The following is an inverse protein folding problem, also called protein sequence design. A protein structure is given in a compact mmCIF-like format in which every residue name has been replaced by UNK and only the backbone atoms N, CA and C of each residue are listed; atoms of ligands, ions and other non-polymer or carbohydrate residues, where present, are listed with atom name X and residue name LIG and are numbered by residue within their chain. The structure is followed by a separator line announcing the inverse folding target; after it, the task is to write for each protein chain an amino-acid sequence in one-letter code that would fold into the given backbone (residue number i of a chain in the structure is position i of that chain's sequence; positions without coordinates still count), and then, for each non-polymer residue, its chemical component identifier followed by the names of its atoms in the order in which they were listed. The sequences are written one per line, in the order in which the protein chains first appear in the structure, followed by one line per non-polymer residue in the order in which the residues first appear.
data_IF_782415723786
#
_entry.id   IF_782415723786
#
_cell.length_a   1.000
_cell.length_b   1.000
_cell.length_c   1.000
_cell.angle_alpha   90.00
_cell.angle_beta   90.00
_cell.angle_gamma   90.00
#
_symmetry.space_group_name_H-M   'P 1'
#
loop_
_entity.id
_entity.type
_entity.pdbx_description
1 polymer ?
#
# COMPACT_ATOMS: atom_id res chain seq x y z
N UNK A 1 11.64 14.87 22.49
CA UNK A 1 13.09 15.07 21.75
C UNK A 1 13.72 15.77 20.46
N UNK A 2 14.13 17.05 20.81
CA UNK A 2 14.55 17.98 19.80
C UNK A 2 15.68 17.72 19.57
N UNK A 3 16.09 18.05 17.91
CA UNK A 3 17.45 17.76 17.44
C UNK A 3 18.08 18.85 16.86
N UNK A 4 18.74 18.82 17.10
CA UNK A 4 19.95 20.08 16.79
C UNK A 4 20.81 20.21 15.86
N UNK A 5 21.56 20.69 14.89
CA UNK A 5 23.02 20.89 14.29
C UNK A 5 24.09 21.29 14.47
N UNK A 6 24.91 21.04 14.81
CA UNK A 6 26.18 21.84 14.74
C UNK A 6 26.96 22.14 13.63
N UNK A 7 27.57 22.81 13.38
CA UNK A 7 28.79 23.50 12.48
C UNK A 7 29.45 22.89 11.71
N UNK A 8 29.65 21.86 11.87
CA UNK A 8 30.67 20.57 11.08
C UNK A 8 28.97 19.91 10.58
N UNK A 9 27.59 20.08 10.45
CA UNK A 9 26.39 19.30 9.61
C UNK A 9 25.84 17.62 11.00
N UNK A 10 27.07 17.36 11.60
CA UNK A 10 26.38 16.75 12.72
C UNK A 10 25.33 16.86 13.47
N UNK A 11 24.34 16.41 13.26
CA UNK A 11 22.93 16.29 14.23
C UNK A 11 23.50 16.03 15.67
N UNK A 12 22.13 16.54 16.78
CA UNK A 12 22.55 16.35 18.43
C UNK A 12 21.31 16.30 18.76
N UNK A 13 21.20 15.49 19.98
CA UNK A 13 19.59 15.80 20.40
C UNK A 13 20.01 16.31 21.42
N UNK A 14 18.64 16.91 22.21
CA UNK A 14 18.59 17.60 23.59
C UNK A 14 19.01 16.81 24.36
N UNK A 15 19.10 15.20 24.41
CA UNK A 15 18.89 14.51 26.03
C UNK A 15 20.44 13.83 25.51
N UNK A 16 21.22 14.02 24.70
CA UNK A 16 22.84 13.21 24.45
C UNK A 16 23.43 13.98 24.85
N UNK A 17 25.00 13.85 25.80
CA UNK A 17 26.23 14.09 25.29
C UNK A 17 26.91 14.59 24.30
N UNK A 18 27.38 15.54 24.04
CA UNK A 18 28.20 15.77 22.64
C UNK A 18 29.08 16.22 22.87
N UNK A 19 30.34 16.00 21.80
CA UNK A 19 31.87 16.84 21.58
C UNK A 19 31.63 17.81 20.72
N UNK A 20 32.07 19.02 20.83
CA UNK A 20 32.03 20.30 20.18
C UNK A 20 33.46 21.01 20.23
N UNK A 21 34.37 21.34 19.30
CA UNK A 21 35.64 22.26 19.36
C UNK A 21 36.36 21.82 20.90
N UNK A 22 36.33 20.53 21.28
CA UNK A 22 37.00 19.80 21.87
C UNK A 22 36.46 19.55 23.65
N UNK A 23 35.38 20.60 23.21
CA UNK A 23 34.85 20.68 24.30
C UNK A 23 33.61 19.58 24.66
N UNK A 24 33.19 19.05 26.01
CA UNK A 24 32.17 18.02 26.04
C UNK A 24 31.45 18.95 27.27
N UNK A 25 30.40 18.84 26.53
CA UNK A 25 28.61 18.75 26.39
C UNK A 25 27.80 17.50 27.10
N UNK A 26 27.35 18.08 28.42
CA UNK A 26 26.53 17.14 29.22
C UNK A 26 25.51 17.04 28.52
N UNK A 27 24.70 16.17 28.77
CA UNK A 27 23.05 15.27 27.65
C UNK A 27 22.02 16.62 28.14
N UNK A 28 22.38 17.17 29.49
CA UNK A 28 21.15 18.01 29.72
C UNK A 28 21.63 19.59 29.57
N UNK A 29 23.11 19.86 28.85
CA UNK A 29 23.47 21.13 28.48
C UNK A 29 22.31 21.82 27.67
N UNK A 30 21.97 21.00 26.43
CA UNK A 30 20.97 22.11 25.41
C UNK A 30 19.63 22.17 25.89
N UNK A 31 18.88 21.19 27.03
CA UNK A 31 17.83 21.80 27.71
C UNK A 31 17.86 22.92 28.51
N UNK A 32 19.30 23.38 29.44
CA UNK A 32 19.72 24.54 30.36
C UNK A 32 19.98 25.40 29.44
N UNK A 33 20.63 25.42 28.56
CA UNK A 33 21.39 26.13 27.84
C UNK A 33 20.24 27.43 27.42
N UNK A 34 20.87 28.87 27.22
CA UNK A 34 20.06 30.13 26.50
C UNK A 34 20.01 29.66 25.10
N UNK A 35 19.22 30.31 24.29
CA UNK A 35 19.30 30.51 22.77
C UNK A 35 21.04 31.56 22.69
N UNK A 36 21.56 32.25 23.22
CA UNK A 36 22.76 32.96 23.40
C UNK A 36 23.74 32.25 23.50
N UNK A 37 23.67 30.99 24.48
CA UNK A 37 24.94 30.04 24.44
C UNK A 37 24.78 29.35 23.54
N UNK A 38 23.70 28.78 22.98
CA UNK A 38 23.48 27.94 21.85
C UNK A 38 24.05 28.34 20.19
N UNK A 39 23.62 29.70 20.31
CA UNK A 39 23.99 30.66 19.32
C UNK A 39 25.79 30.93 19.37
N UNK A 40 26.38 31.04 20.33
CA UNK A 40 27.91 30.75 20.49
C UNK A 40 28.48 29.84 20.18
N UNK A 41 28.18 28.44 19.82
CA UNK A 41 28.35 27.32 19.23
C UNK A 41 28.36 27.13 18.15
N UNK A 42 27.43 28.08 17.35
CA UNK A 42 26.86 27.72 16.06
C UNK A 42 25.83 26.87 16.39
N UNK A 43 25.17 25.96 17.39
CA UNK A 43 24.25 25.49 17.37
C UNK A 43 22.89 25.56 16.87
N UNK A 44 22.51 25.12 15.58
CA UNK A 44 21.26 25.33 14.66
C UNK A 44 20.16 24.51 15.52
N UNK A 45 18.91 24.99 15.87
CA UNK A 45 17.73 24.61 15.79
C UNK A 45 17.00 25.25 16.84
N UNK A 46 16.02 24.41 17.41
CA UNK A 46 15.33 23.02 17.85
C UNK A 46 15.15 22.68 15.80
N UNK A 47 15.55 21.95 14.99
CA UNK A 47 15.66 21.06 14.12
C UNK A 47 13.83 20.60 14.08
N UNK A 48 12.95 20.97 12.50
CA UNK A 48 11.82 20.18 12.85
C UNK A 48 12.21 19.01 12.79
N UNK A 49 10.99 18.15 13.26
CA UNK A 49 11.07 16.56 13.34
C UNK A 49 10.95 15.73 11.47
N UNK A 50 12.06 15.25 11.29
CA UNK A 50 11.89 14.76 10.10
C UNK A 50 10.30 14.07 9.56
N UNK A 51 9.74 15.13 8.61
CA UNK A 51 8.61 15.19 8.20
C UNK A 51 8.25 13.90 7.48
N UNK A 52 7.16 12.71 8.30
CA UNK A 52 7.10 11.97 7.35
C UNK A 52 6.76 11.80 5.77
N UNK A 53 6.80 11.05 5.14
CA UNK A 53 6.80 10.86 3.85
C UNK A 53 6.33 9.36 3.16
N UNK A 54 5.75 9.37 2.03
CA UNK A 54 4.67 7.96 2.04
C UNK A 54 6.45 7.31 0.75
N UNK A 55 6.99 6.48 1.30
CA UNK A 55 8.01 5.88 0.67
C UNK A 55 7.67 5.07 -0.49
N UNK A 56 6.11 4.56 -0.88
CA UNK A 56 6.07 4.20 -2.13
C UNK A 56 5.54 5.39 -3.33
N UNK A 57 5.43 6.50 -3.31
CA UNK A 57 5.14 7.67 -4.14
C UNK A 57 6.46 8.49 -3.93
N UNK A 58 7.46 8.54 -3.06
CA UNK A 58 8.49 9.61 -2.55
C UNK A 58 10.10 9.11 -2.25
N UNK A 59 10.74 9.77 -3.05
CA UNK A 59 12.38 9.22 -2.54
C UNK A 59 13.18 9.86 -0.78
N UNK A 60 12.34 10.86 -0.73
CA UNK A 60 12.63 12.09 0.63
C UNK A 60 12.54 12.89 0.21
N UNK A 61 13.40 14.03 0.60
CA UNK A 61 13.39 15.83 1.13
C UNK A 61 14.31 16.12 -0.02
N UNK A 62 14.41 17.51 -0.88
CA UNK A 62 15.17 17.66 -1.43
C UNK A 62 16.02 18.90 -0.43
N UNK A 63 17.14 19.90 -0.58
CA UNK A 63 17.60 20.81 0.13
C UNK A 63 16.75 22.13 1.24
N UNK A 64 15.55 21.79 -0.21
CA UNK A 64 14.66 22.88 0.31
C UNK A 64 13.43 22.34 1.28
N UNK A 65 13.20 21.17 1.44
CA UNK A 65 12.38 20.59 2.41
C UNK A 65 11.13 20.26 1.39
N UNK A 66 11.47 19.77 0.27
CA UNK A 66 10.38 19.86 -0.82
C UNK A 66 10.64 18.05 -1.12
N UNK A 67 9.21 17.45 -1.39
CA UNK A 67 9.34 16.01 -1.50
C UNK A 67 9.23 15.47 -3.10
N UNK A 68 10.46 14.71 -2.95
CA UNK A 68 11.11 13.88 -4.43
C UNK A 68 9.98 12.84 -4.64
N UNK A 69 9.72 13.59 -5.98
CA UNK A 69 8.90 12.14 -6.71
C UNK A 69 9.06 11.18 -7.06
N UNK A 70 8.92 9.94 -6.96
CA UNK A 70 9.29 8.88 -8.05
C UNK A 70 8.93 9.12 -9.42
N UNK A 71 8.86 8.43 -10.25
CA UNK A 71 8.41 8.64 -11.65
C UNK A 71 6.93 7.93 -11.28
N UNK A 72 6.27 8.95 -12.27
CA UNK A 72 5.22 8.84 -12.12
C UNK A 72 4.40 7.69 -13.29
N UNK A 73 4.82 7.72 -14.36
CA UNK A 73 4.49 7.11 -15.10
C UNK A 73 4.81 4.94 -14.82
N UNK A 74 6.01 4.84 -14.09
CA UNK A 74 6.12 3.61 -13.81
C UNK A 74 5.18 3.59 -12.44
N UNK A 75 4.76 4.66 -11.67
CA UNK A 75 3.86 3.86 -10.65
C UNK A 75 2.46 3.98 -10.91
N UNK A 76 2.27 4.76 -12.38
CA UNK A 76 0.88 4.21 -12.72
C UNK A 76 0.84 2.61 -13.28
N UNK A 77 2.24 2.48 -14.29
CA UNK A 77 2.02 1.27 -14.40
C UNK A 77 1.72 0.04 -13.42
N UNK A 78 2.54 0.51 -12.13
CA UNK A 78 2.57 -0.64 -11.25
C UNK A 78 1.25 -0.91 -10.94
N UNK A 79 0.73 0.13 -10.06
CA UNK A 79 -0.60 0.40 -9.26
C UNK A 79 -1.85 -0.34 -10.40
N UNK A 80 -1.69 0.00 -11.90
CA UNK A 80 -2.51 -0.28 -12.57
C UNK A 80 -2.26 -1.92 -12.71
N UNK A 81 -0.83 -2.63 -12.37
CA UNK A 81 -0.77 -3.92 -12.18
C UNK A 81 -1.80 -4.80 -11.38
N UNK A 82 -1.38 -4.29 -10.64
CA UNK A 82 -2.35 -4.88 -9.06
C UNK A 82 -3.19 -4.21 -8.94
N UNK A 83 -4.42 -3.72 -9.45
CA UNK A 83 -5.79 -3.52 -9.83
C UNK A 83 -5.81 -4.75 -10.52
N UNK A 84 -5.30 -4.87 -11.77
CA UNK A 84 -5.37 -6.44 -12.42
C UNK A 84 -5.33 -7.39 -11.51
N UNK A 85 -4.47 -7.42 -10.39
CA UNK A 85 -3.78 -8.72 -10.12
C UNK A 85 -5.08 -9.09 -8.81
N UNK A 86 -5.36 -8.20 -8.36
CA UNK A 86 -6.43 -8.05 -7.15
C UNK A 86 -7.61 -8.46 -7.92
N UNK A 87 -7.79 -8.41 -8.81
CA UNK A 87 -9.14 -8.38 -9.48
C UNK A 87 -9.36 -9.85 -10.22
N UNK A 88 -8.24 -10.52 -10.61
CA UNK A 88 -8.26 -11.89 -11.14
C UNK A 88 -7.55 -12.80 -10.09
N UNK A 89 -7.34 -12.45 -8.61
CA UNK A 89 -7.43 -13.09 -7.15
C UNK A 89 -8.86 -13.27 -6.81
N UNK A 90 -9.56 -12.22 -6.99
CA UNK A 90 -10.88 -12.29 -6.33
C UNK A 90 -11.97 -13.42 -7.23
N UNK A 91 -11.60 -13.25 -8.31
CA UNK A 91 -12.38 -13.97 -9.79
C UNK A 91 -12.03 -15.43 -9.45
N UNK A 92 -10.55 -15.50 -9.20
CA UNK A 92 -10.17 -17.17 -9.67
C UNK A 92 -11.21 -18.23 -8.87
N UNK A 93 -10.91 -18.20 -7.74
CA UNK A 93 -12.34 -19.05 -6.97
C UNK A 93 -13.73 -19.44 -7.51
N UNK A 94 -13.88 -18.41 -8.28
CA UNK A 94 -15.26 -18.70 -9.13
C UNK A 94 -15.47 -19.20 -10.33
N UNK A 95 -14.32 -19.17 -10.72
CA UNK A 95 -13.67 -19.66 -11.92
C UNK A 95 -14.09 -20.87 -12.91
N UNK A 96 -14.01 -22.09 -11.70
CA UNK A 96 -14.36 -22.94 -12.28
C UNK A 96 -16.02 -23.24 -12.26
N UNK A 97 -16.54 -22.72 -11.58
CA UNK A 97 -18.40 -22.24 -12.11
C UNK A 97 -18.54 -21.99 -13.79
N UNK A 98 -17.76 -20.94 -13.97
CA UNK A 98 -17.92 -20.49 -15.42
C UNK A 98 -17.14 -21.90 -16.42
N UNK A 99 -16.30 -22.47 -15.82
CA UNK A 99 -15.43 -23.22 -17.14
C UNK A 99 -16.43 -24.36 -16.74
N UNK A 100 -17.35 -24.66 -15.81
CA UNK A 100 -17.90 -25.67 -16.03
C UNK A 100 -19.79 -25.61 -16.63
N UNK A 101 -20.04 -24.13 -16.62
CA UNK A 101 -20.89 -24.20 -17.60
C UNK A 101 -20.98 -24.03 -19.20
N UNK A 102 -19.43 -23.72 -19.54
CA UNK A 102 -19.26 -23.88 -20.49
C UNK A 102 -19.01 -25.55 -20.87
N UNK A 103 -18.35 -26.18 -20.47
CA UNK A 103 -17.95 -27.73 -20.56
C UNK A 103 -19.16 -28.28 -20.83
N UNK A 104 -20.22 -28.93 -19.73
CA UNK A 104 -21.50 -29.65 -19.59
C UNK A 104 -22.94 -28.80 -19.37
N UNK A 105 -23.01 -27.61 -20.04
CA UNK A 105 -24.36 -26.99 -19.84
C UNK A 105 -24.88 -26.53 -18.56
N UNK A 106 -24.01 -26.50 -17.32
CA UNK A 106 -24.64 -26.71 -15.75
C UNK A 106 -24.64 -24.80 -15.82
N UNK A 107 -25.86 -24.41 -15.67
CA UNK A 107 -25.97 -22.50 -15.81
C UNK A 107 -25.07 -22.63 -14.64
N UNK A 108 -23.91 -21.20 -14.18
CA UNK A 108 -23.65 -20.51 -13.08
C UNK A 108 -25.15 -19.72 -12.63
N UNK A 109 -25.30 -19.16 -11.10
CA UNK A 109 -25.80 -18.82 -10.82
C UNK A 109 -25.90 -16.99 -11.25
N UNK A 110 -26.68 -16.64 -11.69
CA UNK A 110 -26.87 -15.18 -12.23
C UNK A 110 -26.38 -13.93 -11.51
N UNK A 111 -26.47 -14.29 -10.29
CA UNK A 111 -26.18 -13.23 -9.39
C UNK A 111 -24.63 -13.62 -9.39
N UNK A 112 -23.87 -14.63 -9.40
CA UNK A 112 -22.29 -14.29 -9.48
C UNK A 112 -21.93 -14.04 -10.64
N UNK A 113 -22.61 -14.02 -11.57
CA UNK A 113 -22.18 -13.90 -13.20
C UNK A 113 -22.21 -12.51 -13.23
N UNK A 114 -23.19 -11.84 -12.78
CA UNK A 114 -23.40 -9.86 -12.37
C UNK A 114 -22.38 -9.56 -11.36
N UNK A 115 -21.87 -10.13 -10.52
CA UNK A 115 -21.10 -10.05 -9.04
C UNK A 115 -19.50 -10.01 -10.35
N UNK A 116 -19.22 -10.84 -11.18
CA UNK A 116 -18.15 -11.11 -11.76
C UNK A 116 -18.03 -9.94 -12.63
N UNK A 117 -18.94 -9.86 -13.31
CA UNK A 117 -19.10 -8.22 -14.35
C UNK A 117 -18.96 -7.07 -13.28
N UNK A 118 -19.00 -7.04 -12.18
CA UNK A 118 -18.85 -5.95 -11.59
C UNK A 118 -17.69 -5.83 -10.80
N UNK A 119 -17.13 -6.50 -10.78
CA UNK A 119 -15.45 -6.55 -10.46
C UNK A 119 -14.82 -6.23 -11.85
N UNK A 120 -14.70 -6.29 -12.78
CA UNK A 120 -14.57 -6.17 -13.96
C UNK A 120 -14.65 -4.65 -14.50
N UNK A 121 -15.99 -4.38 -14.18
CA UNK A 121 -16.51 -2.57 -14.15
C UNK A 121 -15.66 -2.30 -13.27
N UNK A 122 -15.26 -2.38 -11.97
CA UNK A 122 -14.57 -1.81 -10.87
C UNK A 122 -12.95 -1.94 -11.61
N UNK A 123 -12.66 -2.75 -12.02
CA UNK A 123 -11.25 -2.79 -12.62
C UNK A 123 -10.98 -1.71 -13.69
N UNK A 124 -11.80 -1.61 -14.57
CA UNK A 124 -11.69 -0.49 -15.31
C UNK A 124 -11.81 0.50 -14.74
N UNK A 125 -12.74 0.99 -13.45
CA UNK A 125 -13.11 2.29 -13.45
C UNK A 125 -11.76 2.46 -12.28
N UNK A 126 -11.30 1.72 -11.58
CA UNK A 126 -9.89 2.38 -11.29
C UNK A 126 -8.85 1.85 -11.85
N UNK A 127 -8.26 1.61 -12.73
CA UNK A 127 -7.28 1.93 -14.05
C UNK A 127 -7.62 3.18 -14.87
N UNK A 128 -9.19 3.72 -14.92
CA UNK A 128 -9.51 4.77 -15.39
C UNK A 128 -8.77 5.93 -14.44
N UNK A 129 -8.61 5.81 -13.12
CA UNK A 129 -8.72 6.58 -12.31
C UNK A 129 -7.29 7.24 -12.24
N UNK A 130 -6.46 5.91 -12.15
CA UNK A 130 -5.19 5.71 -11.72
C UNK A 130 -4.21 6.61 -12.77
N UNK A 131 -5.18 5.66 -14.19
CA UNK A 131 -4.16 6.88 -15.55
C UNK A 131 -4.77 8.43 -15.44
N UNK A 132 -5.72 8.26 -14.98
CA UNK A 132 -5.77 10.28 -15.22
C UNK A 132 -5.27 10.75 -14.37
N UNK A 133 -4.66 10.41 -13.48
CA UNK A 133 -3.45 11.05 -12.57
C UNK A 133 -2.65 11.85 -12.99
N UNK A 134 -2.35 13.50 -12.85
CA UNK A 134 -1.25 13.73 -13.55
C UNK A 134 0.04 14.21 -13.12
N UNK A 135 0.55 13.64 -12.01
CA UNK A 135 1.49 13.73 -10.55
C UNK A 135 1.08 12.76 -10.14
N UNK A 136 2.15 12.51 -9.74
CA UNK A 136 2.54 11.52 -8.26
C UNK A 136 1.54 11.68 -6.84
N UNK A 137 1.66 13.30 -6.91
CA UNK A 137 0.82 13.54 -5.70
C UNK A 137 -0.75 13.44 -6.01
N UNK A 138 -1.20 13.58 -7.25
CA UNK A 138 -2.44 13.27 -7.27
C UNK A 138 -2.49 11.12 -7.46
N UNK A 139 -1.59 10.93 -7.48
CA UNK A 139 -2.03 9.30 -7.72
C UNK A 139 -1.52 9.27 -6.40
N UNK A 140 -0.99 9.05 -5.29
CA UNK A 140 -0.62 9.31 -4.03
C UNK A 140 -1.91 9.24 -3.31
N UNK A 141 -2.73 10.57 -3.29
CA UNK A 141 -4.09 10.90 -2.95
C UNK A 141 -5.07 9.72 -3.71
N UNK A 142 -5.08 9.52 -4.48
CA UNK A 142 -6.11 8.08 -5.08
C UNK A 142 -5.86 7.33 -4.20
N UNK A 143 -4.80 6.66 -4.45
CA UNK A 143 -4.23 5.41 -3.90
C UNK A 143 -4.41 5.08 -2.11
N UNK A 144 -3.94 6.41 -1.48
CA UNK A 144 -4.18 6.37 0.14
C UNK A 144 -5.67 6.57 0.34
N UNK A 145 -6.75 7.29 -0.75
CA UNK A 145 -8.08 7.54 -0.42
C UNK A 145 -8.91 6.39 0.33
N UNK A 146 -10.19 6.80 0.78
CA UNK A 146 -11.11 5.86 0.95
C UNK A 146 -11.50 4.68 -0.03
N UNK A 147 -11.63 5.24 -2.03
CA UNK A 147 -12.31 4.62 -2.36
C UNK A 147 -11.27 3.51 -3.20
N UNK A 148 -10.07 4.08 -3.24
CA UNK A 148 -9.01 2.75 -3.89
C UNK A 148 -9.21 1.37 -3.29
N UNK A 149 -9.55 1.26 -1.70
CA UNK A 149 -9.55 -0.15 -1.35
C UNK A 149 -10.78 -0.76 -1.59
N UNK A 150 -11.79 -0.13 -2.06
CA UNK A 150 -13.29 -0.72 -1.82
C UNK A 150 -13.23 -1.24 -3.27
N UNK A 151 -14.28 -2.39 -3.34
CA UNK A 151 -14.51 -3.76 -4.13
C UNK A 151 -15.78 -4.07 -3.99
N UNK A 152 -16.75 -4.49 -5.01
CA UNK A 152 -18.52 -4.89 -4.63
C UNK A 152 -18.09 -6.05 -3.79
N UNK A 153 -19.08 -6.29 -2.94
CA UNK A 153 -19.40 -6.99 -1.61
C UNK A 153 -19.59 -8.18 -2.59
N UNK A 154 -18.95 -9.28 -1.06
CA UNK A 154 -18.36 -10.82 -0.64
C UNK A 154 -18.99 -11.21 -2.24
N UNK A 155 -18.64 -12.49 -2.70
CA UNK A 155 -18.84 -13.19 -3.54
C UNK A 155 -20.14 -13.63 -3.30
N UNK A 156 -21.15 -13.89 -4.14
CA UNK A 156 -22.66 -15.00 -3.63
C UNK A 156 -21.95 -16.20 -3.22
N UNK A 157 -22.34 -16.57 -2.33
CA UNK A 157 -21.66 -18.09 -1.67
C UNK A 157 -21.76 -19.07 -2.61
N UNK A 158 -20.70 -20.01 -3.47
CA UNK A 158 -20.56 -20.82 -4.06
C UNK A 158 -21.97 -22.04 -3.88
N UNK A 159 -22.48 -22.06 -4.56
CA UNK A 159 -23.95 -23.52 -4.22
C UNK A 159 -23.15 -24.49 -4.29
N UNK A 160 -22.49 -25.11 -3.55
CA UNK A 160 -22.03 -26.37 -3.54
C UNK A 160 -22.87 -27.31 -4.55
N UNK A 161 -22.20 -27.75 -5.62
CA UNK A 161 -22.34 -28.87 -6.66
C UNK A 161 -22.99 -30.10 -5.87
N UNK A 162 -24.18 -29.98 -5.87
CA UNK A 162 -25.19 -30.70 -5.54
C UNK A 162 -24.20 -32.26 -5.54
N UNK A 163 -24.75 -33.30 -4.69
CA UNK A 163 -24.03 -34.57 -4.60
C UNK A 163 -24.36 -35.01 -6.15
N UNK A 164 -23.24 -35.93 -7.01
CA UNK A 164 -23.66 -36.06 -7.73
C UNK A 164 -24.50 -37.75 -7.55
N UNK A 165 -25.40 -37.70 -7.01
CA UNK A 165 -26.31 -39.00 -7.26
C UNK A 165 -25.99 -40.14 -8.54
N UNK A 166 -25.34 -41.14 -8.48
CA UNK A 166 -25.29 -41.98 -9.57
C UNK A 166 -23.90 -42.47 -9.80
N UNK A 167 -23.01 -42.79 -8.38
CA UNK A 167 -21.94 -43.67 -8.39
C UNK A 167 -22.33 -44.05 -7.03
N UNK A 168 -23.59 -45.46 -7.78
CA UNK A 168 -23.60 -46.77 -6.66
C UNK A 168 -22.20 -47.42 -6.75
N UNK A 169 -21.44 -48.04 -5.77
CA UNK A 169 -20.63 -48.98 -6.05
C UNK A 169 -21.12 -49.66 -7.04
N UNK A 170 -20.80 -50.36 -7.87
CA UNK A 170 -21.09 -51.71 -8.51
C UNK A 170 -20.13 -52.75 -7.89
N UNK A 171 -20.84 -53.10 -6.78
CA UNK A 171 -20.54 -54.18 -5.89
C UNK A 171 -20.00 -55.45 -6.65
N UNK A 172 -18.56 -55.53 -6.65
CA UNK A 172 -18.00 -57.06 -7.27
C UNK A 172 -18.11 -57.93 -6.21
N UNK A 173 -19.60 -58.97 -6.76
CA UNK A 173 -19.57 -59.98 -6.24
C UNK A 173 -18.78 -61.41 -6.48
N UNK A 174 -18.48 -61.82 -5.52
CA UNK A 174 -17.54 -63.04 -6.10
C UNK A 174 -18.63 -64.08 -6.19
N UNK A 175 -18.58 -64.54 -7.52
CA UNK A 175 -18.99 -66.29 -7.91
C UNK A 175 -18.35 -67.07 -7.43
N UNK A 176 -19.21 -67.64 -6.42
CA UNK A 176 -18.48 -68.99 -6.09
C UNK A 176 -18.64 -70.37 -7.33
#
# INVERSE_FOLDING_TARGET
MATYRLPDGKTVSDDMAFTWDGIQYPSNWIKLSTQEDRDRIGLEGPLAPPTWYDERFYWGYDEDGKLIPKDHAGLVAMYCGYVRANANAILRDTDWIIIREADNGKPADPALKQWRQDIRLATGQKNAAIAATADTAELAAYITGSEYPVWPSDSPAPVEPAPVDGLEPTGDQPEE
#
